data_IF_732048300136
#
_entry.id   IF_732048300136
#
_cell.length_a   1.000
_cell.length_b   1.000
_cell.length_c   1.000
_cell.angle_alpha   90.00
_cell.angle_beta   90.00
_cell.angle_gamma   90.00
#
_symmetry.space_group_name_H-M   'P 1'
#
loop_
_entity.id
_entity.type
_entity.pdbx_description
1 polymer ?
#
# COMPACT_ATOMS: atom_id res chain seq x y z
N UNK A 1 29.34 23.55 1.22
CA UNK A 1 28.54 23.35 0.42
C UNK A 1 29.17 22.47 -0.75
N UNK A 2 29.59 23.23 -1.46
CA UNK A 2 30.49 22.90 -2.96
C UNK A 2 31.99 22.42 -2.16
N UNK A 3 32.71 22.79 -1.70
CA UNK A 3 33.74 22.38 -0.82
C UNK A 3 34.10 21.39 -0.26
N UNK A 4 32.88 21.03 0.72
CA UNK A 4 32.72 20.11 2.08
C UNK A 4 32.59 18.80 0.85
N UNK A 5 32.33 18.65 0.35
CA UNK A 5 32.42 17.52 -0.81
C UNK A 5 33.27 16.97 -1.95
N UNK A 6 33.97 18.25 -2.32
CA UNK A 6 34.99 17.93 -3.01
C UNK A 6 36.02 17.20 -1.86
N UNK A 7 36.31 18.34 -0.95
CA UNK A 7 37.60 17.54 0.12
C UNK A 7 37.51 16.42 0.59
N UNK A 8 35.31 15.99 1.07
CA UNK A 8 35.74 14.45 1.42
C UNK A 8 36.11 13.55 0.78
N UNK A 9 35.91 13.79 -0.87
CA UNK A 9 36.28 12.78 -2.11
C UNK A 9 38.12 13.00 -2.32
N UNK A 10 38.30 14.34 -2.38
CA UNK A 10 39.96 14.29 -2.22
C UNK A 10 40.57 13.30 -0.82
N UNK A 11 39.79 13.40 0.12
CA UNK A 11 40.51 12.89 1.26
C UNK A 11 40.43 11.45 0.87
N UNK A 12 39.02 10.73 0.57
CA UNK A 12 38.53 9.35 0.65
C UNK A 12 39.49 8.67 -0.45
N UNK A 13 39.73 9.29 -1.61
CA UNK A 13 40.59 8.58 -2.51
C UNK A 13 41.74 8.62 -2.70
N UNK A 14 42.30 8.91 -1.05
CA UNK A 14 43.99 8.56 -0.75
C UNK A 14 44.10 7.14 -0.35
N UNK A 15 42.72 6.40 0.10
CA UNK A 15 42.49 5.08 0.77
C UNK A 15 41.57 4.39 -0.55
N UNK A 16 41.56 4.75 -1.80
CA UNK A 16 40.75 3.50 -2.79
C UNK A 16 41.47 3.86 -3.43
N UNK A 17 41.58 2.52 -4.64
CA UNK A 17 42.20 1.54 -5.71
C UNK A 17 41.01 2.02 -7.09
N UNK A 18 41.80 3.62 -7.35
CA UNK A 18 40.63 4.05 -8.37
C UNK A 18 41.16 3.68 -9.87
N UNK A 19 41.14 2.52 -9.95
CA UNK A 19 41.62 1.96 -10.95
C UNK A 19 40.44 0.92 -11.72
N UNK A 20 39.60 0.73 -10.70
CA UNK A 20 38.06 -0.29 -10.81
C UNK A 20 37.26 0.27 -10.38
N UNK A 21 36.85 1.61 -10.16
CA UNK A 21 35.73 2.10 -9.36
C UNK A 21 35.39 3.42 -9.50
N UNK A 22 34.71 3.84 -10.47
CA UNK A 22 34.09 5.79 -11.20
C UNK A 22 33.27 5.83 -9.87
N UNK A 23 33.79 6.58 -9.01
CA UNK A 23 32.95 7.22 -8.01
C UNK A 23 32.91 8.72 -8.21
N UNK A 24 31.65 9.04 -8.37
CA UNK A 24 31.55 10.11 -8.60
C UNK A 24 31.50 11.50 -7.93
N UNK A 25 31.75 12.50 -7.52
CA UNK A 25 32.52 13.33 -6.38
C UNK A 25 30.92 13.69 -5.62
N UNK A 26 29.64 13.49 -6.88
CA UNK A 26 28.71 14.42 -6.14
C UNK A 26 27.96 13.30 -4.99
N UNK A 27 28.04 11.57 -5.40
CA UNK A 27 27.64 10.98 -4.68
C UNK A 27 28.48 11.03 -3.21
N UNK A 28 29.35 11.76 -2.73
CA UNK A 28 30.11 11.50 -1.92
C UNK A 28 29.19 12.55 -0.23
N UNK A 29 28.78 11.23 0.79
CA UNK A 29 28.46 12.54 1.61
C UNK A 29 29.96 12.82 2.51
N UNK A 30 29.78 13.96 2.75
CA UNK A 30 30.82 14.31 3.43
C UNK A 30 30.24 14.05 5.03
N UNK A 31 29.36 13.90 6.12
CA UNK A 31 29.39 13.48 6.81
C UNK A 31 29.34 11.56 7.49
N UNK A 32 29.31 11.08 5.94
CA UNK A 32 29.96 9.53 5.92
C UNK A 32 31.43 9.93 6.38
N UNK A 33 32.38 10.48 5.41
CA UNK A 33 33.61 10.34 5.85
C UNK A 33 34.14 10.73 6.66
N UNK A 34 33.54 11.56 7.08
CA UNK A 34 34.14 12.78 8.26
C UNK A 34 34.03 11.75 9.76
N UNK A 35 32.96 10.40 9.99
CA UNK A 35 33.22 9.72 10.71
C UNK A 35 33.21 8.69 10.77
N UNK A 36 34.00 7.84 9.50
CA UNK A 36 34.21 7.02 8.83
C UNK A 36 36.12 6.61 9.15
N UNK A 37 36.07 5.26 9.79
CA UNK A 37 37.44 5.01 9.61
C UNK A 37 38.54 5.23 8.20
N UNK A 38 39.60 5.68 8.14
CA UNK A 38 40.38 5.79 7.35
C UNK A 38 41.16 4.75 6.41
N UNK A 39 40.27 3.60 6.12
CA UNK A 39 40.74 2.50 5.01
C UNK A 39 40.22 2.18 4.06
N UNK A 40 40.74 1.42 2.79
CA UNK A 40 40.30 0.85 2.21
C UNK A 40 38.77 0.52 1.83
N UNK A 41 38.07 1.40 0.64
CA UNK A 41 36.60 1.29 1.11
C UNK A 41 35.76 2.43 1.43
N UNK A 42 36.53 3.46 1.91
CA UNK A 42 35.83 4.49 2.72
C UNK A 42 35.09 5.06 1.89
N UNK A 43 34.98 5.21 0.79
CA UNK A 43 34.05 5.79 -0.05
C UNK A 43 33.25 4.89 -1.04
N UNK A 44 33.09 3.95 -0.70
CA UNK A 44 31.51 2.60 -0.97
C UNK A 44 30.91 1.87 0.41
N UNK A 45 31.84 2.04 0.92
CA UNK A 45 31.77 1.00 2.46
C UNK A 45 32.02 1.48 3.65
N UNK A 46 31.55 2.24 3.91
CA UNK A 46 32.19 3.19 5.21
C UNK A 46 32.34 2.66 6.58
N UNK A 47 33.49 2.20 6.99
CA UNK A 47 32.92 1.66 8.27
C UNK A 47 33.07 2.68 9.52
N UNK A 48 32.21 2.92 10.68
CA UNK A 48 31.80 3.98 11.55
C UNK A 48 33.47 3.80 12.25
N UNK A 49 34.18 5.14 12.59
CA UNK A 49 35.01 5.70 13.55
C UNK A 49 34.45 5.56 14.70
N UNK A 50 34.23 4.67 15.51
CA UNK A 50 33.71 4.75 17.06
C UNK A 50 34.41 5.69 18.00
N UNK A 51 34.25 5.99 19.14
CA UNK A 51 34.59 7.53 19.48
C UNK A 51 34.11 8.32 20.34
N UNK A 52 35.03 8.92 21.18
CA UNK A 52 34.26 10.54 21.86
C UNK A 52 34.66 11.46 20.91
N UNK A 53 33.82 11.97 20.26
CA UNK A 53 33.66 13.52 19.73
C UNK A 53 33.39 14.00 20.44
N UNK A 54 34.81 15.42 19.99
CA UNK A 54 34.18 16.91 21.08
C UNK A 54 34.45 17.67 19.77
N UNK A 55 33.15 18.32 19.63
CA UNK A 55 32.71 19.03 18.99
C UNK A 55 33.10 20.68 19.91
N UNK A 56 33.48 21.71 19.02
CA UNK A 56 34.00 22.72 19.34
C UNK A 56 33.32 23.95 18.71
N UNK A 57 32.31 24.32 18.78
CA UNK A 57 31.99 25.62 18.04
C UNK A 57 32.09 27.16 18.82
N UNK A 58 32.80 28.02 18.15
CA UNK A 58 32.87 29.35 18.55
C UNK A 58 31.62 30.13 17.50
N UNK A 59 31.19 31.06 18.17
CA UNK A 59 30.04 31.85 17.99
C UNK A 59 30.10 33.56 18.02
N UNK A 60 30.04 33.97 17.16
CA UNK A 60 30.83 35.45 17.26
C UNK A 60 29.96 36.53 17.61
N UNK A 61 29.32 36.94 17.96
CA UNK A 61 27.92 37.73 18.33
C UNK A 61 28.46 39.28 18.12
N UNK A 62 27.88 39.79 16.74
CA UNK A 62 28.38 41.05 16.23
C UNK A 62 28.04 42.47 16.92
N UNK A 63 26.33 41.99 17.69
CA UNK A 63 25.44 43.16 17.93
C UNK A 63 25.96 43.38 19.43
N UNK A 64 25.68 44.94 20.22
CA UNK A 64 25.80 44.63 22.02
C UNK A 64 24.80 43.88 22.68
N UNK A 65 23.33 43.83 21.78
CA UNK A 65 22.41 43.30 22.51
C UNK A 65 22.00 41.75 21.60
N UNK A 66 22.88 41.33 20.96
CA UNK A 66 22.90 40.17 20.39
C UNK A 66 22.35 38.83 21.48
N UNK A 67 21.72 37.90 21.95
CA UNK A 67 21.20 37.11 22.71
C UNK A 67 21.21 35.69 22.35
N UNK A 68 21.91 34.52 22.69
CA UNK A 68 21.76 33.21 21.81
C UNK A 68 20.88 32.49 22.78
N UNK A 69 19.62 32.44 22.09
CA UNK A 69 18.58 31.75 23.29
C UNK A 69 18.94 30.27 23.20
N UNK A 70 18.87 29.56 22.37
CA UNK A 70 18.84 28.28 22.14
C UNK A 70 19.94 27.66 21.41
N UNK A 71 20.81 26.85 21.36
CA UNK A 71 21.87 26.00 20.77
C UNK A 71 21.41 24.80 20.62
N UNK A 72 21.03 24.00 19.40
CA UNK A 72 20.39 22.91 19.46
C UNK A 72 21.84 22.59 18.79
N UNK A 73 22.45 21.21 18.63
CA UNK A 73 23.12 20.26 17.84
C UNK A 73 22.47 19.20 16.85
N UNK A 74 21.77 19.45 15.49
CA UNK A 74 20.65 18.58 14.75
C UNK A 74 22.03 17.24 13.95
N UNK A 75 21.88 16.02 14.80
CA UNK A 75 22.90 15.08 14.18
C UNK A 75 21.65 14.64 13.24
N UNK A 76 22.03 14.58 12.09
CA UNK A 76 20.96 14.28 11.09
C UNK A 76 21.77 12.66 10.89
N UNK A 77 21.43 11.42 11.28
CA UNK A 77 21.69 10.25 11.29
C UNK A 77 21.64 9.59 10.13
N UNK A 78 22.15 8.65 9.52
CA UNK A 78 22.16 7.77 8.26
C UNK A 78 21.01 6.86 8.24
N UNK A 79 20.37 6.55 10.27
CA UNK A 79 19.31 5.78 10.26
C UNK A 79 19.02 6.42 11.25
N UNK A 80 17.90 5.74 11.14
CA UNK A 80 16.69 6.22 12.78
C UNK A 80 15.82 5.19 12.89
N UNK A 81 15.08 4.91 13.43
CA UNK A 81 13.85 4.25 14.18
C UNK A 81 14.66 2.64 13.47
N UNK A 82 13.24 1.92 13.83
CA UNK A 82 12.85 0.16 13.36
C UNK A 82 13.26 -0.06 12.40
N UNK A 83 12.49 0.53 11.04
CA UNK A 83 12.86 0.47 10.10
C UNK A 83 13.05 1.54 8.84
N UNK A 84 14.54 2.42 9.39
CA UNK A 84 15.41 3.12 8.91
C UNK A 84 13.86 4.64 8.54
N UNK A 85 14.61 5.25 7.71
CA UNK A 85 14.17 6.49 6.98
C UNK A 85 13.98 6.39 5.25
N UNK A 86 12.55 7.35 5.32
CA UNK A 86 12.72 7.30 3.65
C UNK A 86 13.80 8.70 3.44
N UNK A 87 13.65 8.99 2.01
CA UNK A 87 14.55 9.90 0.95
C UNK A 87 14.19 11.26 1.94
N UNK A 88 13.28 11.75 2.44
CA UNK A 88 13.23 13.00 3.52
C UNK A 88 13.51 12.80 4.83
N UNK A 89 14.19 12.13 5.16
CA UNK A 89 14.78 11.15 6.46
C UNK A 89 13.34 11.78 7.63
N UNK A 90 12.36 10.93 7.17
CA UNK A 90 11.09 10.73 8.22
C UNK A 90 11.44 9.42 8.26
N UNK A 91 11.00 8.84 9.54
CA UNK A 91 10.93 7.30 9.93
C UNK A 91 10.26 6.97 9.23
N UNK A 92 10.25 5.83 8.85
CA UNK A 92 9.21 4.57 7.96
C UNK A 92 7.85 4.08 9.21
N UNK A 93 9.05 3.64 10.30
CA UNK A 93 8.30 2.96 11.32
C UNK A 93 6.80 3.58 12.03
N UNK A 94 7.38 4.66 12.26
CA UNK A 94 6.10 6.09 12.44
C UNK A 94 4.69 6.28 11.65
N UNK A 95 5.00 5.97 10.25
CA UNK A 95 4.60 6.02 9.08
C UNK A 95 3.48 4.96 8.78
N UNK A 96 4.32 3.78 8.67
CA UNK A 96 3.38 1.97 8.84
C UNK A 96 2.12 2.03 9.81
N UNK A 97 3.19 2.56 10.95
CA UNK A 97 1.76 2.29 12.46
C UNK A 97 0.87 3.19 12.26
N UNK A 98 1.13 4.36 11.48
CA UNK A 98 0.40 5.37 11.36
C UNK A 98 -1.05 5.20 10.15
N UNK A 99 -0.35 4.51 9.30
CA UNK A 99 -1.23 3.95 8.22
C UNK A 99 -2.29 2.60 8.15
N UNK A 100 -1.53 1.81 8.94
CA UNK A 100 -2.48 0.37 9.63
C UNK A 100 -4.08 0.67 9.48
N UNK A 101 -4.11 1.77 10.39
CA UNK A 101 -5.50 1.57 10.75
C UNK A 101 -6.24 2.04 9.74
N UNK A 102 -5.94 2.67 8.69
CA UNK A 102 -6.39 3.25 7.92
C UNK A 102 -6.60 2.12 6.40
N UNK A 103 -5.39 1.95 6.15
CA UNK A 103 -4.83 0.32 4.89
C UNK A 103 -5.74 -0.70 5.20
N UNK A 104 -6.45 -1.20 6.85
CA UNK A 104 -7.01 -2.44 7.14
C UNK A 104 -8.61 -1.73 7.25
N UNK A 105 -9.22 -0.55 7.59
CA UNK A 105 -10.46 -0.34 7.25
C UNK A 105 -11.17 -0.28 5.64
N UNK A 106 -9.82 0.61 4.92
CA UNK A 106 -10.31 0.10 3.61
C UNK A 106 -10.27 -0.61 2.85
N UNK A 107 -9.51 -2.02 3.22
CA UNK A 107 -9.47 -3.04 3.22
C UNK A 107 -10.39 -4.25 3.28
N UNK A 108 -10.67 -4.29 4.68
CA UNK A 108 -11.85 -5.20 5.18
C UNK A 108 -13.33 -4.03 4.68
N UNK A 109 -13.60 -3.29 4.96
CA UNK A 109 -14.90 -2.91 3.97
C UNK A 109 -15.32 -3.18 2.86
N UNK A 110 -13.82 -2.73 1.97
CA UNK A 110 -13.91 -3.18 0.37
C UNK A 110 -14.23 -4.56 0.33
N UNK A 111 -13.34 -5.06 0.85
CA UNK A 111 -13.43 -6.82 0.91
C UNK A 111 -14.74 -7.40 1.06
N UNK A 112 -15.14 -6.63 2.21
CA UNK A 112 -16.61 -7.29 3.18
C UNK A 112 -17.94 -6.87 1.93
N UNK A 113 -17.91 -5.53 1.53
CA UNK A 113 -18.98 -5.39 0.53
C UNK A 113 -19.12 -6.03 -0.90
N UNK A 114 -17.82 -6.32 -1.50
CA UNK A 114 -17.63 -6.44 -2.63
C UNK A 114 -17.56 -8.13 -2.66
N UNK A 115 -17.41 -8.80 -1.80
CA UNK A 115 -17.48 -10.52 -1.74
C UNK A 115 -18.58 -10.73 -1.51
N UNK A 116 -19.69 -9.94 -0.48
CA UNK A 116 -21.01 -10.31 -0.02
C UNK A 116 -21.71 -9.63 -1.23
N UNK A 117 -21.36 -8.90 -2.30
CA UNK A 117 -22.44 -8.62 -3.57
C UNK A 117 -22.05 -9.55 -4.38
N UNK A 118 -20.84 -10.37 -4.80
CA UNK A 118 -20.16 -11.02 -5.84
C UNK A 118 -20.56 -12.30 -5.29
N UNK A 119 -21.50 -12.83 -4.40
CA UNK A 119 -21.25 -14.29 -3.40
C UNK A 119 -22.77 -14.50 -4.03
N UNK A 120 -23.90 -13.02 -3.25
CA UNK A 120 -25.16 -13.46 -3.50
C UNK A 120 -25.02 -13.22 -4.94
N UNK A 121 -24.40 -12.10 -6.07
CA UNK A 121 -25.02 -12.33 -7.28
C UNK A 121 -24.56 -13.47 -8.29
N UNK A 122 -23.38 -14.08 -8.02
CA UNK A 122 -22.77 -15.08 -8.21
C UNK A 122 -23.72 -16.56 -7.87
N UNK A 123 -24.58 -16.61 -6.92
CA UNK A 123 -25.57 -17.45 -6.13
C UNK A 123 -27.04 -17.78 -7.42
N UNK A 124 -27.68 -16.44 -7.32
CA UNK A 124 -28.16 -15.60 -7.83
C UNK A 124 -28.09 -15.91 -9.36
N UNK A 125 -26.98 -15.66 -10.26
CA UNK A 125 -27.02 -16.28 -11.50
C UNK A 125 -26.80 -17.48 -11.80
N UNK A 126 -26.22 -18.51 -11.11
CA UNK A 126 -26.01 -19.87 -10.97
C UNK A 126 -27.61 -20.96 -10.64
N UNK A 127 -28.34 -20.07 -9.74
CA UNK A 127 -29.66 -20.74 -9.64
C UNK A 127 -30.71 -20.58 -10.65
N UNK A 128 -31.31 -18.92 -10.86
CA UNK A 128 -31.93 -18.40 -11.71
C UNK A 128 -31.92 -19.03 -13.52
N UNK A 129 -30.78 -19.20 -13.49
CA UNK A 129 -30.33 -19.84 -15.21
C UNK A 129 -31.33 -18.88 -15.98
N UNK A 130 -31.43 -19.71 -17.73
CA UNK A 130 -32.19 -18.73 -18.78
C UNK A 130 -31.93 -17.80 -19.28
N UNK A 131 -32.86 -16.70 -19.32
CA UNK A 131 -32.53 -15.52 -19.98
C UNK A 131 -31.97 -14.34 -19.02
N UNK A 132 -32.43 -14.81 -17.33
CA UNK A 132 -32.01 -13.52 -15.88
C UNK A 132 -30.69 -14.08 -16.29
N UNK A 133 -29.99 -15.17 -16.34
CA UNK A 133 -28.38 -15.59 -16.07
C UNK A 133 -27.83 -15.00 -17.23
N UNK A 134 -28.50 -15.21 -18.65
CA UNK A 134 -27.75 -14.39 -19.65
C UNK A 134 -27.88 -12.46 -19.47
N UNK A 135 -28.87 -12.08 -18.77
CA UNK A 135 -28.74 -10.59 -18.51
C UNK A 135 -28.14 -10.24 -17.66
N UNK A 136 -27.55 -11.12 -16.37
CA UNK A 136 -26.67 -10.49 -14.85
C UNK A 136 -25.34 -11.10 -15.58
N UNK A 137 -24.98 -11.94 -16.50
CA UNK A 137 -23.61 -12.30 -17.51
C UNK A 137 -23.40 -11.32 -18.15
N UNK A 138 -24.17 -10.66 -18.57
CA UNK A 138 -23.88 -9.22 -19.60
C UNK A 138 -23.79 -7.82 -19.05
N UNK A 139 -24.20 -7.54 -17.50
CA UNK A 139 -23.81 -6.83 -16.51
C UNK A 139 -22.58 -7.12 -15.88
N UNK A 140 -21.87 -8.30 -15.81
CA UNK A 140 -21.18 -8.60 -15.21
C UNK A 140 -20.08 -8.54 -16.24
N UNK A 141 -19.88 -8.88 -17.48
CA UNK A 141 -19.03 -8.43 -18.62
C UNK A 141 -18.72 -6.82 -18.67
N UNK A 142 -19.45 -6.04 -18.73
CA UNK A 142 -19.62 -4.38 -18.88
C UNK A 142 -18.71 -4.29 -17.48
N UNK A 143 -18.43 -4.90 -16.31
CA UNK A 143 -18.08 -4.65 -15.48
C UNK A 143 -16.56 -4.86 -15.17
N UNK A 144 -16.82 -6.42 -16.13
CA UNK A 144 -15.00 -7.01 -16.34
C UNK A 144 -14.26 -6.17 -17.21
N UNK A 145 -14.52 -6.04 -18.55
CA UNK A 145 -14.10 -5.13 -19.01
C UNK A 145 -13.56 -3.85 -18.66
N UNK A 146 -13.78 -3.75 -17.72
CA UNK A 146 -13.14 -1.91 -16.95
C UNK A 146 -11.98 -2.07 -16.26
N UNK A 147 -10.72 -1.34 -17.06
CA UNK A 147 -9.61 -1.52 -15.84
C UNK A 147 -9.87 -0.26 -14.61
N UNK A 148 -9.80 -0.98 -13.23
CA UNK A 148 -9.98 -0.08 -12.12
C UNK A 148 -9.04 0.66 -11.77
N UNK A 149 -8.00 0.79 -12.20
CA UNK A 149 -6.69 1.60 -11.70
C UNK A 149 -6.70 2.87 -12.15
N UNK A 150 -7.52 3.06 -13.47
CA UNK A 150 -7.63 4.12 -14.35
C UNK A 150 -8.87 4.93 -13.87
N UNK A 151 -9.76 4.32 -13.68
CA UNK A 151 -11.44 4.81 -13.25
C UNK A 151 -10.81 5.56 -11.81
N UNK A 152 -9.98 4.83 -10.96
CA UNK A 152 -10.08 5.61 -9.46
C UNK A 152 -9.02 6.70 -9.78
N UNK A 153 -7.83 6.36 -11.10
CA UNK A 153 -7.06 7.43 -10.75
C UNK A 153 -7.78 9.06 -11.64
N UNK A 154 -8.39 8.54 -13.03
CA UNK A 154 -9.70 9.68 -13.28
C UNK A 154 -10.43 10.22 -12.36
N UNK A 155 -11.07 9.54 -11.37
CA UNK A 155 -12.12 9.48 -10.43
C UNK A 155 -11.73 10.54 -9.11
N UNK A 156 -10.23 10.50 -8.54
CA UNK A 156 -9.56 11.10 -7.77
C UNK A 156 -9.08 12.39 -8.54
N UNK A 157 -8.73 12.48 -10.07
CA UNK A 157 -8.18 13.67 -10.48
C UNK A 157 -9.22 14.63 -10.16
N UNK A 158 -11.02 14.24 -10.65
CA UNK A 158 -11.99 14.79 -10.80
C UNK A 158 -12.63 15.77 -9.13
N UNK A 159 -12.86 14.32 -8.72
CA UNK A 159 -13.38 15.02 -7.44
C UNK A 159 -12.14 14.61 -6.11
N UNK A 160 -12.38 15.81 -4.98
CA UNK A 160 -11.55 15.77 -4.21
C UNK A 160 -11.78 14.14 -3.27
N UNK A 161 -9.82 14.13 -3.36
CA UNK A 161 -9.71 12.68 -2.56
C UNK A 161 -10.30 12.35 -1.61
N UNK A 162 -11.30 11.35 -1.20
CA UNK A 162 -11.75 10.71 -0.03
C UNK A 162 -12.11 9.47 0.20
N UNK A 163 -11.79 8.86 1.59
CA UNK A 163 -11.40 7.50 1.21
C UNK A 163 -12.71 6.91 1.53
N UNK A 164 -13.79 7.04 1.34
CA UNK A 164 -15.49 6.99 1.35
C UNK A 164 -15.43 6.63 -0.35
N UNK A 165 -15.38 7.64 -0.67
CA UNK A 165 -15.28 7.74 -2.20
C UNK A 165 -14.46 6.06 -3.38
N UNK A 166 -13.20 6.14 -2.46
CA UNK A 166 -12.46 5.02 -2.82
C UNK A 166 -13.24 3.83 -2.73
N UNK A 167 -13.86 3.55 -1.37
CA UNK A 167 -14.16 2.56 -0.95
C UNK A 167 -15.25 2.02 -1.63
N UNK A 168 -15.94 3.12 -1.91
CA UNK A 168 -17.32 2.75 -2.56
C UNK A 168 -17.32 2.73 -4.18
N UNK A 169 -16.40 3.07 -4.81
CA UNK A 169 -15.57 3.15 -6.38
C UNK A 169 -14.70 1.50 -6.29
N UNK A 170 -14.43 1.20 -5.11
CA UNK A 170 -13.77 -0.58 -5.65
C UNK A 170 -14.56 -1.30 -4.92
N UNK A 171 -15.68 -1.43 -4.45
CA UNK A 171 -17.06 -2.13 -3.96
C UNK A 171 -17.53 -2.58 -5.56
N UNK A 172 -17.41 -1.08 -5.93
CA UNK A 172 -18.54 -0.61 -7.14
C UNK A 172 -17.72 -1.61 -8.12
N UNK A 173 -16.44 -2.06 -8.24
CA UNK A 173 -16.02 -2.40 -9.38
C UNK A 173 -15.28 -4.07 -8.70
N UNK A 174 -14.66 -4.62 -7.74
CA UNK A 174 -14.44 -5.65 -7.11
C UNK A 174 -15.32 -7.12 -7.31
N UNK A 175 -16.64 -6.56 -6.95
CA UNK A 175 -17.37 -7.80 -6.73
C UNK A 175 -17.70 -8.41 -7.76
N UNK A 176 -17.40 -8.42 -9.39
CA UNK A 176 -17.23 -9.35 -10.05
C UNK A 176 -16.21 -10.18 -9.63
N UNK A 177 -14.51 -10.44 -9.67
CA UNK A 177 -14.05 -11.11 -9.21
C UNK A 177 -14.50 -12.18 -8.83
N UNK A 178 -15.27 -12.57 -7.34
CA UNK A 178 -15.36 -13.73 -6.60
C UNK A 178 -16.95 -14.08 -7.40
N UNK A 179 -17.77 -13.45 -8.32
CA UNK A 179 -19.03 -14.33 -9.06
C UNK A 179 -18.82 -15.08 -10.18
N UNK A 180 -17.51 -15.43 -10.73
CA UNK A 180 -17.14 -16.33 -11.57
C UNK A 180 -17.10 -17.61 -11.03
N UNK A 181 -16.21 -17.51 -9.73
CA UNK A 181 -15.93 -18.65 -8.96
C UNK A 181 -17.14 -19.19 -8.09
N UNK A 182 -17.80 -17.99 -7.34
CA UNK A 182 -19.19 -18.39 -6.73
C UNK A 182 -20.19 -19.04 -7.78
N UNK A 183 -20.16 -18.84 -8.82
CA UNK A 183 -21.31 -19.09 -10.10
C UNK A 183 -20.91 -20.65 -10.48
N UNK A 184 -19.48 -20.45 -10.80
CA UNK A 184 -19.39 -22.35 -10.97
C UNK A 184 -19.66 -23.47 -9.55
N UNK A 185 -19.28 -22.66 -8.89
CA UNK A 185 -19.66 -23.84 -7.25
C UNK A 185 -21.63 -23.49 -7.00
N UNK A 186 -21.85 -22.44 -7.49
CA UNK A 186 -23.40 -22.39 -7.55
C UNK A 186 -24.26 -23.50 -8.23
N UNK A 187 -23.53 -23.60 -9.47
CA UNK A 187 -24.00 -24.32 -10.18
C UNK A 187 -23.79 -25.99 -9.98
N UNK A 188 -22.71 -26.39 -9.24
CA UNK A 188 -22.86 -27.92 -8.40
C UNK A 188 -23.87 -27.94 -7.55
N UNK A 189 -23.49 -26.73 -6.77
CA UNK A 189 -24.77 -26.61 -5.10
C UNK A 189 -26.55 -26.69 -5.92
N UNK A 190 -26.72 -26.40 -6.91
CA UNK A 190 -28.07 -26.12 -7.42
C UNK A 190 -28.65 -28.34 -7.36
N UNK A 191 -27.62 -28.90 -7.97
CA UNK A 191 -27.99 -30.03 -8.81
C UNK A 191 -27.88 -31.00 -7.45
N UNK A 192 -27.78 -30.53 -6.41
CA UNK A 192 -27.75 -31.08 -5.08
C UNK A 192 -29.00 -31.70 -4.49
N UNK A 193 -29.35 -33.24 -4.23
CA UNK A 193 -30.51 -33.97 -3.77
C UNK A 193 -31.57 -33.03 -3.04
N UNK A 194 -30.60 -32.09 -1.91
CA UNK A 194 -31.22 -31.55 -0.50
C UNK A 194 -32.15 -30.17 -1.37
N UNK A 195 -31.61 -29.90 -2.40
CA UNK A 195 -32.10 -28.65 -3.34
C UNK A 195 -33.07 -29.17 -4.30
N UNK A 196 -32.95 -30.27 -4.66
CA UNK A 196 -34.32 -30.91 -5.33
C UNK A 196 -34.87 -31.35 -4.45
N UNK A 197 -34.98 -31.78 -3.43
CA UNK A 197 -35.80 -32.59 -2.28
C UNK A 197 -36.43 -30.61 -1.61
N UNK A 198 -36.13 -29.76 -1.32
CA UNK A 198 -36.23 -28.37 -0.82
C UNK A 198 -37.44 -28.08 -2.38
N UNK A 199 -37.20 -28.25 -3.60
CA UNK A 199 -38.05 -27.64 -4.64
C UNK A 199 -39.32 -28.33 -4.88
N UNK A 200 -39.10 -30.00 -3.93
CA UNK A 200 -40.36 -30.62 -4.20
C UNK A 200 -41.20 -30.74 -2.73
N UNK A 201 -40.63 -30.08 -2.21
CA UNK A 201 -41.25 -29.54 -0.61
C UNK A 201 -41.86 -28.18 -1.24
N UNK A 202 -41.91 -27.72 -2.41
CA UNK A 202 -42.37 -26.02 -2.44
C UNK A 202 -41.78 -24.82 -2.02
N UNK A 203 -40.22 -25.08 -1.46
CA UNK A 203 -39.80 -23.88 -0.93
C UNK A 203 -39.46 -22.88 -2.31
N UNK A 204 -39.67 -21.76 -1.78
CA UNK A 204 -39.19 -20.36 -2.74
C UNK A 204 -38.08 -20.73 -3.17
N UNK A 205 -37.90 -19.86 -4.59
CA UNK A 205 -36.41 -19.62 -4.94
C UNK A 205 -35.27 -18.70 -4.15
N UNK A 206 -36.31 -17.43 -3.53
CA UNK A 206 -35.30 -17.05 -2.39
C UNK A 206 -35.12 -17.82 -1.29
N UNK A 207 -36.02 -18.58 -0.91
CA UNK A 207 -35.87 -19.62 0.51
C UNK A 207 -34.30 -20.44 0.11
N UNK A 208 -34.49 -21.00 -1.42
CA UNK A 208 -32.95 -21.80 -1.50
C UNK A 208 -31.60 -20.98 -1.63
N UNK A 209 -31.86 -19.91 -2.29
CA UNK A 209 -30.95 -18.93 -2.55
C UNK A 209 -29.80 -18.85 -1.16
N UNK A 210 -31.26 -18.21 -0.15
CA UNK A 210 -30.65 -17.06 0.99
C UNK A 210 -30.61 -18.32 2.49
N UNK A 211 -31.05 -19.31 2.27
CA UNK A 211 -30.95 -20.25 3.31
C UNK A 211 -30.14 -21.46 3.20
N UNK A 212 -30.24 -22.08 1.88
CA UNK A 212 -29.50 -23.49 1.53
C UNK A 212 -27.88 -22.60 0.91
N UNK A 213 -27.92 -22.23 -0.13
CA UNK A 213 -26.75 -21.83 -1.48
C UNK A 213 -25.73 -20.78 -1.10
N UNK A 214 -26.36 -20.02 -0.49
CA UNK A 214 -25.45 -18.89 0.33
C UNK A 214 -24.58 -19.22 1.82
N UNK A 215 -26.00 -20.25 2.22
CA UNK A 215 -24.26 -20.25 3.77
C UNK A 215 -23.65 -21.37 3.07
N UNK A 216 -23.51 -22.53 2.86
CA UNK A 216 -22.95 -23.25 2.53
C UNK A 216 -21.47 -22.41 1.50
N UNK A 217 -21.55 -21.23 0.99
CA UNK A 217 -20.31 -20.64 0.66
C UNK A 217 -20.03 -19.68 1.62
N UNK A 218 -20.39 -19.25 2.69
CA UNK A 218 -19.60 -18.66 4.00
C UNK A 218 -18.56 -18.83 4.47
N UNK A 219 -17.58 -20.21 4.09
CA UNK A 219 -16.33 -20.33 4.04
C UNK A 219 -15.47 -19.98 3.02
N UNK A 220 -15.83 -20.46 2.01
CA UNK A 220 -15.61 -19.62 0.77
C UNK A 220 -15.35 -17.78 0.47
N UNK A 221 -16.30 -17.38 1.18
CA UNK A 221 -16.68 -16.02 1.22
C UNK A 221 -15.82 -15.24 2.16
N UNK A 222 -15.54 -16.04 3.29
CA UNK A 222 -14.53 -15.49 4.39
C UNK A 222 -13.02 -16.00 3.90
N UNK A 223 -12.55 -16.70 3.28
CA UNK A 223 -11.16 -16.68 2.27
C UNK A 223 -11.10 -15.73 1.06
N UNK A 224 -12.17 -15.83 0.60
CA UNK A 224 -11.88 -14.83 -0.52
C UNK A 224 -12.33 -13.30 -0.22
N UNK A 225 -12.08 -12.90 1.17
CA UNK A 225 -12.41 -11.55 1.89
C UNK A 225 -10.88 -11.29 2.27
N UNK A 226 -10.20 -12.40 2.98
CA UNK A 226 -9.06 -12.71 3.21
C UNK A 226 -7.98 -12.27 2.59
N UNK A 227 -8.55 -12.49 0.91
CA UNK A 227 -7.39 -12.07 -0.43
C UNK A 227 -7.68 -11.19 -0.83
N UNK A 228 -9.07 -10.35 -0.75
CA UNK A 228 -9.47 -8.87 -1.27
C UNK A 228 -8.76 -7.91 -0.42
N UNK A 229 -8.29 -8.09 0.79
CA UNK A 229 -7.92 -6.68 1.86
C UNK A 229 -6.85 -6.56 1.26
N UNK A 230 -5.86 -7.42 0.97
CA UNK A 230 -4.49 -7.05 0.54
C UNK A 230 -4.80 -6.18 -1.00
N UNK A 231 -5.57 -6.91 -1.83
CA UNK A 231 -5.09 -6.09 -3.26
C UNK A 231 -6.29 -4.50 -3.30
N UNK A 232 -6.80 -4.89 -2.15
CA UNK A 232 -7.67 -3.19 -1.59
C UNK A 232 -6.73 -2.13 -1.37
N UNK A 233 -5.87 -2.49 -0.36
CA UNK A 233 -4.92 -1.87 0.59
C UNK A 233 -3.42 -2.06 -0.91
N UNK A 234 -3.43 -2.19 -2.13
CA UNK A 234 -2.59 -1.85 -2.51
C UNK A 234 -3.07 -1.01 -4.02
N UNK A 235 -4.28 -1.14 -4.21
CA UNK A 235 -4.89 -0.10 -4.74
C UNK A 235 -5.29 1.05 -4.28
N UNK A 236 -5.26 1.13 -3.00
CA UNK A 236 -5.43 2.76 -2.07
C UNK A 236 -3.75 3.06 -2.14
N UNK A 237 -2.98 2.34 -2.06
CA UNK A 237 -1.48 2.82 -1.72
C UNK A 237 -1.01 3.60 -3.20
N UNK A 238 -1.67 2.76 -4.48
CA UNK A 238 -0.78 2.86 -5.80
C UNK A 238 -1.50 4.64 -6.18
N UNK A 239 -2.95 5.02 -5.64
CA UNK A 239 -3.31 5.93 -5.86
C UNK A 239 -2.84 7.62 -5.01
N UNK A 240 -2.33 7.01 -3.59
CA UNK A 240 -1.59 7.78 -2.40
C UNK A 240 -0.44 8.21 -3.55
N UNK A 241 0.43 7.18 -3.59
CA UNK A 241 1.18 7.18 -4.56
C UNK A 241 1.51 8.22 -5.81
N UNK A 242 0.83 8.12 -6.06
CA UNK A 242 0.62 9.33 -7.55
C UNK A 242 0.12 10.61 -6.82
N UNK A 243 0.16 11.01 -5.56
CA UNK A 243 -0.77 11.90 -5.05
C UNK A 243 -2.05 12.53 -5.42
N UNK A 244 -2.77 11.23 -5.44
CA UNK A 244 -4.57 11.27 -5.62
C UNK A 244 -5.00 10.45 -4.77
N UNK A 245 -4.58 10.20 -3.86
CA UNK A 245 -4.69 10.02 -2.38
C UNK A 245 -5.26 10.82 -1.29
N UNK A 246 -6.35 10.50 -0.13
CA UNK A 246 -6.86 11.16 0.74
C UNK A 246 -5.49 12.35 1.65
N UNK A 247 -5.47 12.97 1.55
CA UNK A 247 -4.73 13.74 1.87
C UNK A 247 -4.76 13.99 3.84
N UNK A 248 -5.66 13.54 4.46
CA UNK A 248 -5.87 13.62 5.83
C UNK A 248 -5.53 12.62 6.17
N UNK A 249 -5.62 11.36 6.05
CA UNK A 249 -4.84 10.09 6.25
C UNK A 249 -3.55 10.00 6.44
N UNK A 250 -2.76 10.83 6.12
CA UNK A 250 -1.66 10.54 5.48
C UNK A 250 -0.76 11.88 5.95
#
# INVERSE_FOLDING_TARGET
GKDSRIESYNFGAKFENLEGNRIEREMVKPTSVLFSEAKEGILVYPSPLKGTYKLIAEIILPGENDEVVDIYFTFSGGVSGWLGTDSSKRDIWSGVVAGVKWALLIGLLTALTAVSIGVTYGVMSAYLGGWKDSLMQRIFELFLGVPLLPVLIVMSAIFKPNIWIMILMMSCFFWVGPVKTVRSMGLQIKEETYIEAAQAFGASSSRIIFKHMIPILIPYAFASMALYVPRAIVYEASISLLGLGDSTIV
#
